data_IF_419493042659
#
_entry.id   IF_419493042659
#
_cell.length_a   1.000
_cell.length_b   1.000
_cell.length_c   1.000
_cell.angle_alpha   90.00
_cell.angle_beta   90.00
_cell.angle_gamma   90.00
#
_symmetry.space_group_name_H-M   'P 1'
#
loop_
_entity.id
_entity.type
_entity.pdbx_description
1 polymer ?
#
# COMPACT_ATOMS: atom_id res chain seq x y z
N UNK A 1 37.32 -4.72 -16.15
CA UNK A 1 36.92 -5.74 -15.63
C UNK A 1 36.97 -7.31 -16.46
N UNK A 2 37.59 -8.36 -15.75
CA UNK A 2 38.10 -9.26 -15.77
C UNK A 2 36.91 -10.34 -15.87
N UNK A 3 36.74 -11.01 -16.53
CA UNK A 3 36.36 -13.08 -16.93
C UNK A 3 36.80 -13.93 -17.69
N UNK A 4 36.98 -14.86 -16.91
CA UNK A 4 38.38 -15.72 -16.85
C UNK A 4 37.34 -17.07 -17.18
N UNK A 5 37.54 -17.46 -18.05
CA UNK A 5 37.09 -19.35 -18.03
C UNK A 5 35.38 -19.32 -18.07
N UNK A 6 34.91 -18.26 -19.08
CA UNK A 6 33.16 -18.49 -19.07
C UNK A 6 32.72 -19.52 -19.98
N UNK A 7 31.73 -20.49 -19.46
CA UNK A 7 31.27 -21.98 -20.30
C UNK A 7 29.93 -21.88 -20.52
N UNK A 8 28.83 -21.12 -19.43
CA UNK A 8 27.56 -20.77 -19.67
C UNK A 8 26.86 -21.22 -20.73
N UNK A 9 26.09 -22.15 -21.19
CA UNK A 9 25.38 -22.28 -22.47
C UNK A 9 26.43 -23.28 -23.41
N UNK A 10 26.53 -21.94 -24.83
CA UNK A 10 27.57 -22.38 -25.47
C UNK A 10 28.85 -21.94 -25.71
N UNK A 11 29.39 -20.81 -24.28
CA UNK A 11 30.35 -20.48 -24.52
C UNK A 11 31.25 -21.61 -24.29
N UNK A 12 32.78 -20.94 -24.72
CA UNK A 12 33.51 -21.88 -24.86
C UNK A 12 34.55 -21.53 -24.15
N UNK A 13 35.06 -21.65 -23.13
CA UNK A 13 35.79 -21.18 -22.04
C UNK A 13 36.38 -19.98 -22.38
N UNK A 14 35.78 -19.17 -22.25
CA UNK A 14 36.03 -17.79 -23.00
C UNK A 14 36.97 -16.48 -21.96
N UNK A 15 37.87 -15.94 -22.33
CA UNK A 15 38.80 -15.06 -21.60
C UNK A 15 38.27 -13.68 -21.85
N UNK A 16 38.07 -12.90 -21.28
CA UNK A 16 37.74 -11.32 -22.01
C UNK A 16 38.07 -10.40 -20.82
N UNK A 17 38.21 -9.72 -21.53
CA UNK A 17 38.67 -7.82 -20.61
C UNK A 17 37.80 -6.60 -20.85
N UNK A 18 36.79 -6.39 -20.24
CA UNK A 18 35.58 -4.98 -20.55
C UNK A 18 36.22 -4.27 -19.84
N UNK A 19 36.31 -3.22 -21.01
CA UNK A 19 36.79 -1.73 -20.23
C UNK A 19 35.46 -1.23 -18.72
N UNK A 20 35.62 -0.79 -17.94
CA UNK A 20 34.86 0.17 -17.17
C UNK A 20 34.86 1.40 -18.04
N UNK A 21 33.20 1.80 -16.74
CA UNK A 21 32.99 3.16 -17.27
C UNK A 21 32.83 3.94 -18.79
N UNK A 22 32.55 2.49 -19.75
CA UNK A 22 32.42 2.73 -21.19
C UNK A 22 31.11 2.11 -21.67
N UNK A 23 30.50 2.40 -22.46
CA UNK A 23 29.62 2.31 -23.23
C UNK A 23 30.18 0.77 -24.15
N UNK A 24 29.64 -0.44 -23.41
CA UNK A 24 30.08 -1.56 -24.25
C UNK A 24 29.49 -2.65 -25.00
N UNK A 25 29.33 -2.92 -26.43
CA UNK A 25 28.53 -3.24 -27.31
C UNK A 25 28.97 -4.87 -27.57
N UNK A 26 28.24 -5.74 -27.56
CA UNK A 26 28.34 -7.14 -27.51
C UNK A 26 27.69 -7.49 -28.77
N UNK A 27 28.44 -8.01 -30.37
CA UNK A 27 27.89 -8.42 -31.17
C UNK A 27 27.91 -9.63 -31.95
N UNK A 28 27.82 -9.82 -32.83
CA UNK A 28 27.56 -11.49 -33.46
C UNK A 28 26.55 -12.16 -33.89
N UNK A 29 26.64 -12.93 -35.21
CA UNK A 29 25.48 -13.73 -35.28
C UNK A 29 24.39 -14.33 -34.08
N UNK A 30 23.59 -14.36 -34.57
CA UNK A 30 22.13 -14.81 -34.10
C UNK A 30 22.45 -16.43 -33.30
N UNK A 31 22.80 -16.64 -31.89
CA UNK A 31 23.38 -18.01 -31.42
C UNK A 31 24.90 -17.62 -31.05
N UNK A 32 25.74 -16.55 -31.05
CA UNK A 32 26.65 -17.13 -31.04
C UNK A 32 27.25 -17.12 -29.73
N UNK A 33 26.58 -17.00 -28.91
CA UNK A 33 26.60 -16.52 -27.01
C UNK A 33 26.37 -15.57 -26.20
N UNK A 34 25.97 -14.78 -27.14
CA UNK A 34 26.21 -12.88 -26.71
C UNK A 34 25.46 -12.74 -25.47
N UNK A 35 23.68 -13.45 -25.32
CA UNK A 35 23.06 -13.57 -24.18
C UNK A 35 23.76 -14.32 -23.51
N UNK A 36 24.11 -15.53 -23.68
CA UNK A 36 24.78 -16.40 -22.45
C UNK A 36 25.71 -15.55 -22.21
N UNK A 37 26.45 -14.69 -22.49
CA UNK A 37 27.98 -13.73 -21.88
C UNK A 37 26.91 -12.59 -21.23
N UNK A 38 26.58 -11.58 -21.97
CA UNK A 38 25.68 -10.54 -21.40
C UNK A 38 24.68 -10.61 -20.05
N UNK A 39 23.28 -11.42 -20.06
CA UNK A 39 22.47 -11.75 -19.24
C UNK A 39 22.95 -13.06 -18.25
N UNK A 40 23.11 -14.34 -18.93
CA UNK A 40 22.93 -15.49 -18.14
C UNK A 40 24.71 -15.50 -17.36
N UNK A 41 25.54 -14.60 -17.64
CA UNK A 41 26.91 -15.01 -16.84
C UNK A 41 27.00 -13.53 -16.13
N UNK A 42 27.29 -12.23 -16.85
CA UNK A 42 27.87 -11.02 -16.68
C UNK A 42 26.55 -10.68 -15.48
N UNK A 43 25.20 -10.33 -15.92
CA UNK A 43 24.06 -9.93 -15.02
C UNK A 43 23.58 -11.09 -14.13
N UNK A 44 23.90 -12.26 -14.34
CA UNK A 44 23.78 -13.41 -13.46
C UNK A 44 24.52 -13.21 -12.02
N UNK A 45 25.96 -13.43 -12.15
CA UNK A 45 26.79 -12.95 -11.07
C UNK A 45 26.34 -11.56 -10.53
N UNK A 46 26.09 -10.97 -11.27
CA UNK A 46 26.18 -9.48 -10.66
C UNK A 46 24.93 -9.06 -9.65
N UNK A 47 24.06 -9.52 -10.09
CA UNK A 47 22.84 -9.97 -9.28
C UNK A 47 23.23 -10.66 -7.95
N UNK A 48 23.31 -11.79 -8.27
CA UNK A 48 23.77 -12.76 -7.32
C UNK A 48 24.81 -12.04 -6.45
N UNK A 49 25.75 -11.68 -6.36
CA UNK A 49 26.74 -11.46 -5.75
C UNK A 49 26.27 -9.89 -4.91
N UNK A 50 24.96 -8.65 -5.24
CA UNK A 50 24.74 -8.28 -5.18
C UNK A 50 23.59 -8.51 -3.65
N UNK A 51 22.52 -9.23 -4.59
CA UNK A 51 21.63 -9.71 -3.73
C UNK A 51 22.34 -10.47 -2.00
N UNK A 52 23.49 -11.38 -2.39
CA UNK A 52 24.34 -12.18 -1.72
C UNK A 52 24.51 -11.18 -0.18
N UNK A 53 24.74 -9.71 -0.42
CA UNK A 53 25.22 -8.59 0.32
C UNK A 53 23.91 -8.55 1.01
N UNK A 54 22.83 -8.78 1.07
CA UNK A 54 21.75 -7.83 1.08
C UNK A 54 21.30 -8.22 2.87
N UNK A 55 21.32 -9.79 2.79
CA UNK A 55 21.00 -10.04 4.07
C UNK A 55 21.69 -11.87 4.84
N UNK A 56 21.57 -12.27 5.37
CA UNK A 56 22.14 -13.68 6.15
C UNK A 56 20.85 -14.74 5.46
N UNK A 57 20.17 -14.35 5.66
CA UNK A 57 18.36 -14.81 5.22
C UNK A 57 18.22 -15.05 3.52
N UNK A 58 18.57 -14.14 3.19
CA UNK A 58 18.95 -14.09 1.27
C UNK A 58 19.91 -14.66 0.66
N UNK A 59 20.67 -14.73 1.26
CA UNK A 59 21.98 -15.89 0.76
C UNK A 59 21.57 -17.32 0.79
N UNK A 60 20.46 -17.81 2.08
CA UNK A 60 19.84 -19.46 1.58
C UNK A 60 19.03 -19.68 0.72
N UNK A 61 18.34 -18.40 -0.25
CA UNK A 61 17.58 -18.55 -0.70
C UNK A 61 18.60 -18.76 -2.46
N UNK A 62 19.15 -17.90 -2.55
CA UNK A 62 20.34 -17.46 -3.70
C UNK A 62 21.14 -19.17 -4.10
N UNK A 63 21.41 -19.93 -2.76
CA UNK A 63 21.87 -21.37 -2.76
C UNK A 63 21.07 -22.06 -3.77
N UNK A 64 19.87 -21.58 -4.06
CA UNK A 64 19.40 -22.78 -4.39
C UNK A 64 19.30 -22.41 -6.43
N UNK A 65 19.70 -21.35 -7.00
CA UNK A 65 19.76 -20.61 -7.86
C UNK A 65 21.07 -21.20 -8.71
N UNK A 66 21.25 -21.54 -9.87
CA UNK A 66 22.31 -22.23 -10.67
C UNK A 66 22.78 -20.89 -10.71
N UNK A 67 24.33 -21.30 -10.56
CA UNK A 67 25.36 -20.45 -10.56
C UNK A 67 25.87 -20.36 -11.86
N UNK A 68 25.97 -19.33 -12.53
CA UNK A 68 27.13 -19.41 -13.74
C UNK A 68 27.92 -20.17 -14.15
N UNK A 69 28.39 -20.81 -15.21
CA UNK A 69 29.86 -21.61 -15.31
C UNK A 69 30.80 -20.55 -15.56
N UNK A 70 31.77 -19.97 -14.95
CA UNK A 70 32.31 -18.96 -15.20
C UNK A 70 33.80 -19.53 -13.99
N UNK A 71 34.67 -19.43 -14.58
CA UNK A 71 35.99 -19.30 -13.11
C UNK A 71 35.93 -18.25 -12.53
N UNK A 72 36.30 -17.54 -12.67
CA UNK A 72 36.48 -15.91 -12.27
C UNK A 72 35.90 -14.92 -12.97
N UNK A 73 35.42 -14.00 -12.00
CA UNK A 73 35.19 -12.53 -12.63
C UNK A 73 35.62 -11.59 -11.64
N UNK A 74 36.35 -10.67 -11.71
CA UNK A 74 36.86 -9.54 -10.80
C UNK A 74 36.36 -8.22 -11.60
N UNK A 75 35.92 -7.18 -10.74
CA UNK A 75 35.69 -5.92 -11.11
C UNK A 75 34.35 -5.67 -11.49
N UNK A 76 33.52 -6.51 -11.41
CA UNK A 76 31.63 -6.47 -11.82
C UNK A 76 30.92 -5.84 -10.40
N UNK A 77 30.42 -4.99 -10.84
CA UNK A 77 29.68 -4.26 -10.25
C UNK A 77 28.23 -4.62 -10.45
N UNK A 78 27.54 -4.35 -9.29
CA UNK A 78 25.86 -4.75 -9.33
C UNK A 78 25.09 -4.51 -10.46
N UNK A 79 24.48 -4.82 -11.32
CA UNK A 79 24.08 -5.44 -12.39
C UNK A 79 22.89 -5.59 -12.85
N UNK A 80 22.09 -4.84 -13.32
CA UNK A 80 21.11 -4.42 -13.94
C UNK A 80 20.35 -4.76 -15.35
N UNK A 81 19.63 -5.52 -15.60
CA UNK A 81 19.29 -6.09 -16.93
C UNK A 81 17.75 -5.17 -17.31
N UNK A 82 17.96 -4.66 -18.64
CA UNK A 82 16.56 -4.01 -19.13
C UNK A 82 16.27 -4.37 -20.37
N UNK A 83 15.53 -5.07 -20.12
CA UNK A 83 15.69 -6.36 -21.59
C UNK A 83 13.76 -5.91 -21.95
N UNK A 84 13.41 -6.63 -23.61
CA UNK A 84 12.29 -6.51 -23.60
C UNK A 84 10.98 -7.50 -23.79
N UNK A 85 11.25 -7.78 -22.43
CA UNK A 85 9.75 -8.49 -21.73
C UNK A 85 8.91 -8.18 -21.13
N UNK A 86 7.87 -9.03 -21.75
CA UNK A 86 6.61 -8.49 -22.21
C UNK A 86 6.13 -7.99 -20.49
N UNK A 87 5.89 -6.87 -20.23
CA UNK A 87 5.79 -5.96 -18.79
C UNK A 87 4.65 -7.02 -18.25
N UNK A 88 4.22 -7.13 -17.17
CA UNK A 88 3.24 -7.56 -16.34
C UNK A 88 1.51 -7.38 -16.90
N UNK A 89 1.12 -8.30 -17.12
CA UNK A 89 -0.19 -7.89 -18.10
C UNK A 89 -1.31 -7.97 -17.13
N UNK A 90 -1.08 -7.18 -15.98
CA UNK A 90 -1.86 -6.70 -14.87
C UNK A 90 -2.94 -5.63 -15.26
N UNK A 91 -4.06 -5.78 -15.41
CA UNK A 91 -5.03 -4.87 -16.08
C UNK A 91 -5.24 -3.37 -15.63
N UNK A 92 -5.11 -3.57 -13.71
CA UNK A 92 -4.74 -2.32 -12.90
C UNK A 92 -3.48 -1.76 -13.56
N UNK A 93 -2.48 -1.95 -13.93
CA UNK A 93 -1.05 -1.47 -14.30
C UNK A 93 -1.25 -0.38 -15.39
N UNK A 94 -0.90 0.30 -14.63
CA UNK A 94 -0.27 1.73 -16.02
C UNK A 94 0.61 2.08 -16.08
N UNK A 95 1.28 2.85 -17.17
CA UNK A 95 1.72 3.64 -17.15
C UNK A 95 2.49 4.49 -16.03
N UNK A 96 1.52 5.36 -15.69
CA UNK A 96 1.82 5.92 -14.58
C UNK A 96 1.94 4.87 -13.04
N UNK A 97 2.01 4.26 -13.23
CA UNK A 97 2.07 2.87 -11.94
C UNK A 97 3.38 2.26 -12.10
N UNK A 98 3.82 1.98 -13.54
CA UNK A 98 5.17 1.22 -13.75
C UNK A 98 6.33 2.61 -13.31
N UNK A 99 5.69 4.03 -13.70
CA UNK A 99 6.86 4.87 -13.36
C UNK A 99 6.47 5.73 -12.37
N UNK A 100 5.42 5.43 -11.53
CA UNK A 100 5.88 5.72 -10.21
C UNK A 100 4.86 7.17 -9.89
N UNK A 101 4.61 7.47 -11.21
CA UNK A 101 4.52 8.87 -11.43
C UNK A 101 3.14 9.27 -10.76
N UNK A 102 1.81 8.47 -11.10
CA UNK A 102 0.67 8.08 -10.27
C UNK A 102 0.97 8.13 -9.03
N UNK A 103 1.72 7.58 -7.81
CA UNK A 103 1.84 8.17 -6.55
C UNK A 103 2.24 9.22 -6.15
N UNK A 104 3.03 9.93 -7.07
CA UNK A 104 3.40 11.49 -6.90
C UNK A 104 1.94 12.14 -7.03
N UNK A 105 1.38 12.35 -8.11
CA UNK A 105 -0.30 12.81 -8.67
C UNK A 105 -0.99 12.90 -7.60
N UNK A 106 -1.15 11.11 -6.89
CA UNK A 106 -1.67 11.08 -6.03
C UNK A 106 -1.91 12.15 -4.32
N UNK A 107 -0.33 12.03 -4.37
CA UNK A 107 0.54 13.02 -3.26
C UNK A 107 -0.04 14.60 -3.54
N UNK A 108 0.02 15.01 -4.88
CA UNK A 108 0.15 16.13 -5.11
C UNK A 108 -1.44 16.74 -4.78
N UNK A 109 -2.57 15.58 -5.49
CA UNK A 109 -3.93 15.95 -4.79
C UNK A 109 -4.35 16.29 -4.10
N UNK A 110 -3.85 15.40 -2.93
CA UNK A 110 -3.94 15.04 -1.50
C UNK A 110 -3.67 16.31 -0.58
N UNK A 111 -2.44 17.07 -1.10
CA UNK A 111 -2.18 18.11 -0.58
C UNK A 111 -2.28 19.37 -0.90
N UNK A 112 -2.61 19.48 -2.29
CA UNK A 112 -2.56 21.03 -3.35
C UNK A 112 -4.26 20.92 -3.78
N UNK A 113 -4.70 20.13 -3.75
CA UNK A 113 -6.20 19.93 -4.68
C UNK A 113 -6.81 20.44 -3.73
N UNK A 114 -7.97 21.00 -4.61
CA UNK A 114 -9.24 21.68 -3.73
C UNK A 114 -10.51 20.60 -4.33
N UNK A 115 -10.93 19.53 -2.92
CA UNK A 115 -12.16 18.67 -3.76
C UNK A 115 -13.05 19.77 -3.77
N UNK A 116 -13.83 19.54 -4.75
CA UNK A 116 -15.17 20.10 -5.25
C UNK A 116 -16.46 18.88 -5.07
N UNK A 117 -17.82 19.47 -4.72
CA UNK A 117 -19.09 18.67 -4.65
C UNK A 117 -19.32 18.23 -6.14
N UNK A 118 -19.25 16.76 -6.40
CA UNK A 118 -19.85 16.30 -8.01
C UNK A 118 -21.00 17.02 -8.04
N UNK A 119 -22.21 17.64 -7.70
CA UNK A 119 -23.33 17.60 -8.16
C UNK A 119 -23.43 19.20 -8.13
N UNK A 120 -22.97 19.93 -6.79
CA UNK A 120 -22.91 21.29 -7.19
C UNK A 120 -21.63 22.30 -7.50
N UNK A 121 -20.46 21.99 -7.54
CA UNK A 121 -18.85 22.40 -8.50
C UNK A 121 -18.72 23.41 -7.20
N UNK A 122 -18.78 23.33 -6.05
CA UNK A 122 -18.75 24.05 -4.98
C UNK A 122 -17.54 23.50 -3.94
N UNK A 123 -16.31 24.09 -4.04
CA UNK A 123 -15.28 23.78 -2.76
C UNK A 123 -15.69 23.24 -2.13
N UNK A 124 -15.40 21.99 -1.68
CA UNK A 124 -15.71 21.47 -0.23
C UNK A 124 -15.13 22.22 0.90
N UNK A 125 -15.68 22.41 1.88
CA UNK A 125 -15.04 22.93 3.19
C UNK A 125 -15.42 22.20 4.48
N UNK A 126 -14.59 22.17 5.67
CA UNK A 126 -15.12 21.63 6.91
C UNK A 126 -16.58 22.65 7.23
N UNK A 127 -17.40 21.72 7.73
CA UNK A 127 -18.24 22.07 8.74
C UNK A 127 -18.31 21.89 9.85
N UNK A 128 -18.76 23.51 10.70
CA UNK A 128 -19.02 22.85 12.19
C UNK A 128 -20.20 22.36 12.30
N UNK A 129 -19.81 22.09 13.95
CA UNK A 129 -21.04 21.18 14.55
C UNK A 129 -22.55 22.02 14.49
N UNK A 130 -22.44 23.39 14.63
CA UNK A 130 -23.89 23.79 14.57
C UNK A 130 -24.46 23.30 13.08
N UNK A 131 -23.00 23.62 12.09
CA UNK A 131 -23.47 23.49 10.71
C UNK A 131 -24.37 21.90 9.82
N UNK A 132 -23.71 20.96 10.63
CA UNK A 132 -23.93 19.59 10.95
C UNK A 132 -25.27 19.41 11.88
N UNK A 133 -25.66 20.08 12.77
CA UNK A 133 -27.21 20.43 13.80
C UNK A 133 -28.15 20.99 12.60
N UNK A 134 -27.91 22.19 11.86
CA UNK A 134 -28.92 22.88 11.21
C UNK A 134 -28.97 21.62 10.16
N UNK A 135 -28.44 20.75 9.34
CA UNK A 135 -28.43 20.04 8.13
C UNK A 135 -28.92 18.91 8.48
N UNK A 136 -29.18 18.28 9.80
CA UNK A 136 -30.08 17.17 10.11
C UNK A 136 -31.41 17.24 10.99
N UNK A 137 -31.32 18.51 11.56
CA UNK A 137 -32.67 19.36 11.55
C UNK A 137 -33.42 19.76 10.38
N UNK A 138 -33.02 19.98 9.41
CA UNK A 138 -33.25 20.20 8.35
C UNK A 138 -33.97 18.76 7.04
N UNK A 139 -34.25 17.50 8.23
CA UNK A 139 -34.83 16.71 7.60
C UNK A 139 -36.02 16.28 8.27
N UNK A 140 -37.15 15.73 7.39
CA UNK A 140 -38.41 15.36 8.09
C UNK A 140 -38.71 14.72 9.69
N UNK A 141 -39.09 15.80 10.30
CA UNK A 141 -40.19 15.83 11.08
C UNK A 141 -40.21 14.00 11.88
N UNK A 142 -39.63 14.32 13.31
CA UNK A 142 -40.18 12.65 13.17
C UNK A 142 -38.66 11.29 13.22
N UNK A 143 -37.99 11.41 11.96
CA UNK A 143 -37.00 11.14 11.48
C UNK A 143 -36.05 10.55 12.32
N UNK A 144 -35.75 9.06 12.33
CA UNK A 144 -34.60 8.69 13.19
C UNK A 144 -33.68 8.66 13.21
N UNK A 145 -32.85 8.90 13.60
CA UNK A 145 -31.57 9.17 13.05
C UNK A 145 -30.16 8.53 14.82
N UNK A 146 -29.36 7.93 14.16
CA UNK A 146 -27.95 7.08 15.00
C UNK A 146 -26.81 8.15 14.75
N UNK A 147 -26.33 8.40 15.76
CA UNK A 147 -24.80 9.18 15.86
C UNK A 147 -24.25 8.24 16.14
N UNK A 148 -23.34 8.07 15.27
CA UNK A 148 -21.94 6.98 15.53
C UNK A 148 -20.28 8.16 15.17
N UNK A 149 -19.94 7.65 15.76
CA UNK A 149 -18.33 7.96 15.78
C UNK A 149 -17.47 6.82 14.62
N UNK A 150 -16.81 6.95 14.05
CA UNK A 150 -16.04 6.20 12.90
C UNK A 150 -14.76 5.46 13.68
N UNK A 151 -14.77 4.61 14.39
CA UNK A 151 -13.50 4.69 15.10
C UNK A 151 -12.02 3.90 14.23
N UNK A 152 -12.93 3.22 12.97
CA UNK A 152 -12.19 2.36 12.24
C UNK A 152 -12.72 2.17 10.86
N UNK A 153 -11.38 2.29 9.95
CA UNK A 153 -12.38 2.29 8.35
C UNK A 153 -11.13 1.94 7.68
N UNK A 154 -11.56 0.35 7.17
CA UNK A 154 -10.92 -0.59 6.73
C UNK A 154 -9.45 -1.21 7.41
N UNK A 155 -8.79 -0.97 8.63
CA UNK A 155 -8.11 -1.03 9.23
C UNK A 155 -7.69 -2.43 9.92
N UNK A 156 -6.35 -3.01 10.35
CA UNK A 156 -6.28 -4.30 10.79
C UNK A 156 -5.91 -3.44 12.16
N UNK A 157 -6.52 -4.89 12.76
CA UNK A 157 -6.25 -4.89 14.11
C UNK A 157 -7.10 -5.44 15.50
N UNK A 158 -7.04 -5.79 16.45
CA UNK A 158 -7.71 -6.25 17.54
C UNK A 158 -8.46 -5.65 17.86
N UNK A 159 -8.35 -4.45 18.31
CA UNK A 159 -9.05 -3.44 18.63
C UNK A 159 -9.62 -3.40 20.19
N UNK A 160 -9.47 -4.89 20.89
CA UNK A 160 -10.12 -4.85 22.38
C UNK A 160 -9.55 -4.22 23.21
N UNK A 161 -8.62 -3.42 23.58
CA UNK A 161 -8.21 -2.83 24.51
C UNK A 161 -8.99 -1.16 24.34
N UNK A 162 -9.37 -0.73 22.95
CA UNK A 162 -10.01 0.48 22.81
C UNK A 162 -11.46 0.19 22.70
N UNK A 163 -12.46 -1.17 22.62
CA UNK A 163 -13.46 -1.01 22.91
C UNK A 163 -13.70 -1.81 24.08
N UNK A 164 -12.91 -1.86 25.43
CA UNK A 164 -12.77 -1.99 26.44
C UNK A 164 -12.52 -0.66 27.21
N UNK A 165 -12.13 0.13 26.39
CA UNK A 165 -11.79 1.42 27.22
C UNK A 165 -13.33 2.43 26.90
N UNK A 166 -14.25 1.87 25.85
CA UNK A 166 -15.31 2.54 25.43
C UNK A 166 -16.14 2.30 25.96
N UNK A 167 -16.72 1.02 26.82
CA UNK A 167 -17.25 -0.07 27.26
C UNK A 167 -17.04 0.68 29.09
N UNK A 168 -15.56 0.93 29.45
CA UNK A 168 -15.95 1.54 30.92
C UNK A 168 -16.26 3.43 30.62
N UNK A 169 -16.14 3.89 29.63
CA UNK A 169 -16.65 5.16 29.74
C UNK A 169 -18.30 5.03 29.50
N UNK A 170 -19.02 3.86 29.13
CA UNK A 170 -20.68 3.68 29.45
C UNK A 170 -20.96 3.47 28.00
N UNK A 171 -20.18 3.63 27.20
CA UNK A 171 -20.76 3.58 25.21
C UNK A 171 -21.17 1.62 25.58
N UNK A 172 -22.21 1.27 25.36
CA UNK A 172 -23.29 -0.24 25.17
C UNK A 172 -23.30 -0.79 23.45
N UNK A 173 -23.28 0.00 22.67
CA UNK A 173 -23.60 -0.10 21.47
C UNK A 173 -22.63 -0.08 20.36
N UNK A 174 -22.34 -1.04 19.24
CA UNK A 174 -21.21 -0.65 18.50
C UNK A 174 -21.66 -1.56 17.30
N UNK A 175 -21.30 -0.80 15.94
CA UNK A 175 -21.19 -1.54 14.52
C UNK A 175 -19.79 -1.92 14.15
N UNK A 176 -20.36 -3.20 14.02
CA UNK A 176 -18.98 -4.19 13.14
C UNK A 176 -19.09 -4.56 11.99
N UNK A 177 -18.43 -3.92 10.96
CA UNK A 177 -19.29 -4.65 9.67
C UNK A 177 -20.30 -4.53 9.27
N UNK A 178 -21.06 -3.49 9.78
CA UNK A 178 -22.78 -3.14 9.42
C UNK A 178 -23.30 -3.96 9.97
N UNK A 179 -22.90 -4.78 10.76
CA UNK A 179 -24.23 -5.29 11.98
C UNK A 179 -24.00 -4.46 13.16
N UNK A 180 -25.02 -4.30 14.05
CA UNK A 180 -25.05 -3.30 15.48
C UNK A 180 -24.95 -4.49 16.40
N UNK A 181 -23.88 -4.45 17.29
CA UNK A 181 -23.01 -5.34 18.24
C UNK A 181 -23.83 -4.86 19.99
N UNK A 182 -24.29 -5.10 20.58
CA UNK A 182 -24.03 -4.47 22.17
C UNK A 182 -22.68 -4.59 22.85
N UNK A 183 -22.58 -4.15 23.96
CA UNK A 183 -20.72 -4.55 24.39
C UNK A 183 -20.59 -5.71 25.03
N UNK A 184 -21.85 -6.09 25.41
CA UNK A 184 -21.76 -8.02 26.11
C UNK A 184 -21.38 -8.88 24.83
N UNK A 185 -21.58 -8.84 23.70
CA UNK A 185 -21.68 -9.67 22.43
C UNK A 185 -20.72 -9.33 21.27
N UNK A 186 -19.94 -8.87 21.76
CA UNK A 186 -18.55 -8.23 21.30
C UNK A 186 -17.95 -9.28 20.49
N UNK A 187 -17.41 -9.59 19.62
CA UNK A 187 -17.14 -10.33 18.40
C UNK A 187 -15.40 -9.95 18.75
N UNK A 188 -14.54 -11.09 18.87
CA UNK A 188 -12.80 -11.55 18.79
C UNK A 188 -12.46 -10.65 17.52
N UNK A 189 -12.15 -9.42 17.23
CA UNK A 189 -11.66 -9.18 15.93
C UNK A 189 -10.15 -9.52 15.54
N UNK A 190 -9.96 -10.35 14.73
CA UNK A 190 -8.80 -10.72 13.88
C UNK A 190 -7.78 -9.65 13.68
N UNK A 191 -6.29 -9.85 14.63
CA UNK A 191 -5.58 -8.88 14.17
C UNK A 191 -5.21 -8.46 11.98
N UNK A 192 -5.07 -9.76 11.93
CA UNK A 192 -4.96 -9.99 10.59
C UNK A 192 -6.01 -9.41 9.80
N UNK A 193 -7.14 -9.26 9.23
CA UNK A 193 -8.36 -8.96 9.43
C UNK A 193 -8.55 -7.40 9.05
N UNK A 194 -9.22 -7.46 8.14
CA UNK A 194 -9.91 -5.68 8.45
C UNK A 194 -10.80 -5.27 8.57
N UNK A 195 -11.12 -4.28 9.41
CA UNK A 195 -12.60 -4.10 10.44
C UNK A 195 -12.95 -2.63 10.20
N UNK A 196 -14.29 -2.91 10.01
CA UNK A 196 -14.92 -1.27 10.30
C UNK A 196 -15.82 -1.46 11.59
N UNK A 197 -15.30 -0.30 12.22
CA UNK A 197 -15.98 -0.23 13.75
C UNK A 197 -16.40 1.33 13.71
N UNK A 198 -17.69 0.81 14.22
CA UNK A 198 -17.96 2.48 14.46
C UNK A 198 -18.91 2.28 16.29
N UNK A 199 -18.67 3.24 16.74
CA UNK A 199 -19.53 3.43 18.36
C UNK A 199 -21.13 4.11 18.22
N UNK A 200 -21.87 3.27 18.66
CA UNK A 200 -23.24 4.43 18.83
C UNK A 200 -22.97 5.76 20.06
N UNK A 201 -23.24 6.84 19.80
CA UNK A 201 -23.00 7.56 20.59
C UNK A 201 -24.74 7.80 21.26
N UNK A 202 -25.89 8.10 20.37
CA UNK A 202 -26.70 8.19 20.67
C UNK A 202 -27.90 7.90 19.49
N UNK A 203 -29.02 7.71 19.44
CA UNK A 203 -30.46 7.50 19.01
C UNK A 203 -31.19 8.99 19.28
N UNK A 204 -31.76 9.60 18.44
CA UNK A 204 -33.06 10.11 18.78
C UNK A 204 -33.88 10.45 17.30
N UNK A 205 -34.92 11.46 17.84
CA UNK A 205 -35.67 11.85 16.55
C UNK A 205 -35.59 13.17 16.27
N UNK A 206 -35.58 13.56 15.17
CA UNK A 206 -35.62 14.70 14.41
C UNK A 206 -36.68 15.69 15.14
N UNK A 207 -36.62 16.34 16.02
CA UNK A 207 -37.80 17.08 16.46
C UNK A 207 -36.48 18.83 16.98
N UNK A 208 -37.63 19.62 16.61
CA UNK A 208 -36.96 21.28 17.07
C UNK A 208 -36.37 21.63 18.26
N UNK A 209 -36.77 20.52 19.48
CA UNK A 209 -36.25 20.69 20.64
C UNK A 209 -34.87 19.94 20.82
N UNK A 210 -34.59 18.92 19.82
CA UNK A 210 -33.35 18.46 19.50
C UNK A 210 -31.85 18.83 20.01
N UNK A 211 -31.94 19.81 19.74
CA UNK A 211 -30.93 20.89 19.13
C UNK A 211 -29.61 20.69 20.08
N UNK A 212 -30.15 21.04 21.01
CA UNK A 212 -28.99 20.95 22.30
C UNK A 212 -28.38 19.68 22.32
N UNK A 213 -29.11 18.59 22.41
CA UNK A 213 -28.77 16.96 22.49
C UNK A 213 -28.02 16.75 21.51
N UNK A 214 -28.56 17.13 19.76
CA UNK A 214 -28.12 17.00 18.89
C UNK A 214 -26.66 17.63 18.83
N UNK A 215 -25.95 18.45 19.16
CA UNK A 215 -25.04 19.28 19.25
C UNK A 215 -24.12 18.19 20.44
N UNK A 216 -24.40 18.06 21.34
CA UNK A 216 -23.48 17.38 22.49
C UNK A 216 -22.86 16.07 21.78
N UNK A 217 -24.21 15.19 21.22
CA UNK A 217 -23.79 14.00 20.48
C UNK A 217 -23.09 14.24 19.35
N UNK A 218 -22.51 15.03 18.54
CA UNK A 218 -22.39 15.14 17.15
C UNK A 218 -20.57 15.82 17.75
N UNK A 219 -20.60 16.40 18.76
CA UNK A 219 -19.28 16.74 19.29
C UNK A 219 -18.23 15.52 20.15
N UNK A 220 -19.32 14.84 20.79
CA UNK A 220 -19.01 13.46 21.26
C UNK A 220 -18.28 12.91 19.73
N UNK A 221 -19.58 12.61 19.07
CA UNK A 221 -18.77 11.57 17.65
C UNK A 221 -17.26 12.16 17.53
N UNK A 222 -17.44 13.32 16.99
CA UNK A 222 -15.84 14.11 16.57
C UNK A 222 -14.96 13.46 17.27
N UNK A 223 -14.61 14.19 18.94
CA UNK A 223 -13.78 13.89 20.31
C UNK A 223 -13.78 12.62 19.97
N UNK A 224 -14.19 11.42 19.62
CA UNK A 224 -14.04 10.01 19.62
C UNK A 224 -13.58 9.62 17.82
N UNK A 225 -13.71 9.90 17.14
CA UNK A 225 -13.27 9.43 15.60
C UNK A 225 -11.74 10.66 15.25
N UNK A 226 -11.40 11.41 16.11
CA UNK A 226 -9.95 11.59 16.29
C UNK A 226 -8.57 11.35 15.93
#
# INVERSE_FOLDING_TARGET
MSVRGARTHNLKNIDLDIPRHQLVVVTGLSGSGKSSLAFDTLYAEGQRRYVESLSAYARQFLQLMDKPDVDMIEGLSPAISIEQKASSHNPRSTVGTITEIHDYLRLLLARAGTPFCPDHHRPLQAQSVAQMVDAVLALPADTRVMVMAPLARDRKGEFSEQLAALQARGFVRFRIGGQLVEAQDLPDLKRQEKHDLDVVIDRLKVRPDAQQRLAESLETAMHLAD
#
